data_IF_810490092842
#
_entry.id   IF_810490092842
#
_cell.length_a   1.000
_cell.length_b   1.000
_cell.length_c   1.000
_cell.angle_alpha   90.00
_cell.angle_beta   90.00
_cell.angle_gamma   90.00
#
_symmetry.space_group_name_H-M   'P 1'
#
loop_
_entity.id
_entity.type
_entity.pdbx_description
1 polymer ?
#
# COMPACT_ATOMS: atom_id res chain seq x y z
N UNK A 1 45.07 -32.67 61.74
CA UNK A 1 45.11 -32.47 60.23
C UNK A 1 43.60 -32.63 59.46
N UNK A 2 43.17 -33.23 59.68
CA UNK A 2 41.62 -34.05 59.02
C UNK A 2 40.86 -32.58 59.20
N UNK A 3 40.53 -32.24 60.39
CA UNK A 3 39.35 -31.33 60.52
C UNK A 3 39.13 -29.76 59.84
N UNK A 4 41.10 -29.44 59.44
CA UNK A 4 40.90 -28.02 58.29
C UNK A 4 40.40 -28.70 57.24
N UNK A 5 40.50 -29.90 56.58
CA UNK A 5 40.20 -30.29 55.48
C UNK A 5 38.96 -30.24 55.44
N UNK A 6 37.82 -30.58 56.17
CA UNK A 6 36.25 -30.16 56.26
C UNK A 6 35.81 -29.04 55.88
N UNK A 7 36.60 -28.03 56.81
CA UNK A 7 36.20 -26.79 56.57
C UNK A 7 36.25 -26.20 54.77
N UNK A 8 37.38 -26.74 54.27
CA UNK A 8 37.52 -26.10 53.38
C UNK A 8 36.62 -26.64 52.00
N UNK A 9 36.26 -27.88 52.47
CA UNK A 9 35.29 -28.08 51.49
C UNK A 9 33.84 -27.72 51.56
N UNK A 10 33.19 -27.46 52.89
CA UNK A 10 31.77 -26.99 53.54
C UNK A 10 31.79 -25.56 53.23
N UNK A 11 33.17 -25.20 52.66
CA UNK A 11 32.98 -23.32 52.31
C UNK A 11 33.14 -23.58 50.68
N UNK A 12 33.76 -24.10 49.77
CA UNK A 12 34.13 -24.28 48.59
C UNK A 12 32.29 -24.40 47.90
N UNK A 13 31.74 -25.59 48.83
CA UNK A 13 30.22 -25.60 48.41
C UNK A 13 29.48 -24.75 48.55
N UNK A 14 29.86 -23.98 49.78
CA UNK A 14 28.75 -22.43 50.00
C UNK A 14 28.82 -22.02 48.97
N UNK A 15 30.47 -21.51 48.89
CA UNK A 15 30.68 -20.59 47.33
C UNK A 15 29.94 -20.76 46.06
N UNK A 16 30.18 -22.36 45.42
CA UNK A 16 29.60 -22.38 44.27
C UNK A 16 27.52 -22.51 44.20
N UNK A 17 26.87 -23.07 45.76
CA UNK A 17 26.03 -22.66 45.79
C UNK A 17 25.43 -21.26 46.01
N UNK A 18 26.08 -20.14 46.07
CA UNK A 18 25.94 -18.93 46.34
C UNK A 18 25.90 -17.87 44.60
N UNK A 19 26.83 -18.82 44.00
CA UNK A 19 27.65 -18.41 42.63
C UNK A 19 26.29 -19.13 41.53
N UNK A 20 25.67 -19.96 41.80
CA UNK A 20 24.86 -20.68 41.07
C UNK A 20 23.48 -20.06 41.33
N UNK A 21 23.30 -19.64 42.20
CA UNK A 21 21.67 -18.46 42.66
C UNK A 21 21.81 -17.63 42.31
N UNK A 22 23.00 -16.47 41.88
CA UNK A 22 23.54 -15.52 41.45
C UNK A 22 23.44 -15.32 39.61
N UNK A 23 23.73 -16.43 38.88
CA UNK A 23 23.08 -16.56 37.72
C UNK A 23 21.96 -17.19 37.52
N UNK A 24 21.12 -17.96 38.18
CA UNK A 24 19.63 -18.12 38.05
C UNK A 24 18.57 -17.38 38.07
N UNK A 25 19.79 -15.70 39.38
CA UNK A 25 18.52 -14.31 39.31
C UNK A 25 18.66 -13.16 38.20
N UNK A 26 20.24 -13.77 37.22
CA UNK A 26 20.16 -12.81 36.24
C UNK A 26 19.40 -13.33 35.04
N UNK A 27 19.14 -14.69 34.93
CA UNK A 27 18.22 -15.74 33.83
C UNK A 27 16.28 -15.13 34.07
N UNK A 28 16.01 -15.20 35.01
CA UNK A 28 14.78 -14.63 35.86
C UNK A 28 14.75 -13.14 35.17
N UNK A 29 15.93 -12.72 35.12
CA UNK A 29 15.39 -10.80 35.03
C UNK A 29 14.93 -10.77 33.30
N UNK A 30 15.30 -11.34 32.65
CA UNK A 30 15.67 -11.41 31.44
C UNK A 30 14.03 -11.39 30.98
N UNK A 31 13.02 -11.93 31.30
CA UNK A 31 11.79 -11.84 30.62
C UNK A 31 10.71 -10.84 30.76
N UNK A 32 11.06 -9.37 31.26
CA UNK A 32 10.93 -8.77 31.71
C UNK A 32 10.49 -8.02 30.28
N UNK A 33 11.33 -8.38 29.49
CA UNK A 33 11.87 -7.26 27.94
C UNK A 33 10.74 -8.18 26.97
N UNK A 34 10.42 -9.75 27.14
CA UNK A 34 10.48 -10.77 26.16
C UNK A 34 8.72 -9.98 25.61
N UNK A 35 7.79 -9.42 26.38
CA UNK A 35 6.22 -9.32 26.36
C UNK A 35 6.44 -7.90 25.46
N UNK A 36 7.43 -7.05 25.48
CA UNK A 36 7.54 -5.92 25.03
C UNK A 36 7.74 -6.46 22.95
N UNK A 37 8.80 -7.14 23.08
CA UNK A 37 9.27 -7.64 21.52
C UNK A 37 8.37 -8.21 21.09
N UNK A 38 7.55 -9.36 21.42
CA UNK A 38 6.28 -9.59 21.05
C UNK A 38 5.16 -8.65 20.53
N UNK A 39 5.38 -7.62 21.55
CA UNK A 39 3.90 -6.97 21.20
C UNK A 39 4.53 -5.78 20.20
N UNK A 40 5.78 -5.55 20.03
CA UNK A 40 6.85 -5.14 19.32
C UNK A 40 6.12 -5.68 17.40
N UNK A 41 6.68 -7.32 17.59
CA UNK A 41 6.34 -7.92 16.42
C UNK A 41 4.82 -7.93 15.80
N UNK A 42 3.67 -7.42 16.77
CA UNK A 42 2.46 -7.44 16.78
C UNK A 42 1.66 -6.06 15.88
N UNK A 43 2.33 -5.46 16.51
CA UNK A 43 2.38 -3.97 16.13
C UNK A 43 2.93 -3.47 14.90
N UNK A 44 4.13 -4.18 14.98
CA UNK A 44 4.91 -4.37 13.13
C UNK A 44 3.89 -5.00 12.40
N UNK A 45 3.20 -6.04 12.39
CA UNK A 45 2.72 -6.75 11.25
C UNK A 45 1.40 -5.64 11.18
N UNK A 46 0.95 -5.22 12.03
CA UNK A 46 -0.54 -4.39 11.82
C UNK A 46 0.11 -3.51 11.20
N UNK A 47 1.08 -2.78 11.34
CA UNK A 47 1.21 -1.50 10.43
C UNK A 47 1.50 -1.82 9.14
N UNK A 48 1.63 -3.12 9.17
CA UNK A 48 2.12 -3.52 7.47
C UNK A 48 0.62 -3.91 6.84
N UNK A 49 -0.26 -4.26 7.70
CA UNK A 49 -1.58 -4.74 7.17
C UNK A 49 -2.66 -3.86 7.12
N UNK A 50 -2.50 -2.01 7.84
CA UNK A 50 -2.93 -1.26 7.59
C UNK A 50 -2.42 -0.48 6.43
N UNK A 51 -1.03 -0.11 6.03
CA UNK A 51 -0.39 0.10 4.84
C UNK A 51 -1.23 -0.55 4.16
N UNK A 52 -1.22 -1.92 3.76
CA UNK A 52 -1.84 -2.52 2.94
C UNK A 52 -3.03 -2.09 2.76
N UNK A 53 -4.23 -1.87 3.30
CA UNK A 53 -5.64 -1.41 3.45
C UNK A 53 -5.28 -0.31 2.97
N UNK A 54 -4.76 0.51 2.75
CA UNK A 54 -4.70 2.25 2.87
C UNK A 54 -3.89 2.49 1.40
N UNK A 55 -3.04 1.70 0.60
CA UNK A 55 -2.43 2.04 -0.46
C UNK A 55 -3.44 0.67 -1.52
N UNK A 56 -4.02 -0.26 -0.96
CA UNK A 56 -5.09 -0.35 -1.99
C UNK A 56 -6.17 0.72 -2.22
N UNK A 57 -6.91 0.92 -0.58
CA UNK A 57 -8.09 2.01 -1.54
C UNK A 57 -7.31 2.95 -2.09
N UNK A 58 -6.11 3.68 -2.23
CA UNK A 58 -5.83 4.90 -2.62
C UNK A 58 -5.79 4.04 -4.23
N UNK A 59 -5.55 3.35 -4.42
CA UNK A 59 -5.36 2.29 -6.06
C UNK A 59 -6.96 1.89 -6.72
N UNK A 60 -7.76 1.55 -5.62
CA UNK A 60 -9.18 1.47 -5.46
C UNK A 60 -10.36 2.62 -6.05
N UNK A 61 -9.72 3.43 -5.70
CA UNK A 61 -10.67 5.03 -5.47
C UNK A 61 -9.67 5.97 -6.56
N UNK A 62 -8.99 5.41 -7.37
CA UNK A 62 -8.25 5.99 -8.46
C UNK A 62 -8.64 5.17 -9.70
N UNK A 63 -8.91 4.31 -9.32
CA UNK A 63 -9.54 3.04 -10.37
C UNK A 63 -10.96 3.63 -11.20
N UNK A 64 -11.71 4.01 -9.40
CA UNK A 64 -13.53 3.76 -9.84
C UNK A 64 -13.44 5.26 -10.68
N UNK A 65 -12.43 6.35 -10.37
CA UNK A 65 -12.66 7.83 -10.43
C UNK A 65 -11.88 8.18 -12.04
N UNK A 66 -11.37 7.24 -12.64
CA UNK A 66 -10.88 7.14 -14.15
C UNK A 66 -12.06 6.47 -14.77
N UNK A 67 -12.40 5.40 -14.10
CA UNK A 67 -14.10 5.24 -14.71
C UNK A 67 -15.08 5.65 -14.76
N UNK A 68 -15.20 6.70 -13.64
CA UNK A 68 -16.01 7.63 -13.56
C UNK A 68 -15.93 8.78 -14.66
N UNK A 69 -14.84 8.99 -14.79
CA UNK A 69 -14.30 10.49 -15.68
C UNK A 69 -14.27 9.81 -17.23
N UNK A 70 -14.06 8.39 -17.47
CA UNK A 70 -13.62 8.01 -18.90
C UNK A 70 -15.41 7.93 -19.42
N UNK A 71 -16.56 7.70 -18.52
CA UNK A 71 -18.13 7.80 -18.61
C UNK A 71 -18.23 8.97 -19.35
N UNK A 72 -18.05 9.98 -18.65
CA UNK A 72 -18.26 11.46 -18.55
C UNK A 72 -18.04 12.22 -19.99
N UNK A 73 -16.58 11.79 -20.18
CA UNK A 73 -16.15 12.33 -21.10
C UNK A 73 -16.59 11.71 -22.28
N UNK A 74 -16.84 9.93 -22.43
CA UNK A 74 -17.51 9.71 -23.37
C UNK A 74 -19.27 10.50 -23.67
N UNK A 75 -19.66 10.61 -22.38
CA UNK A 75 -20.74 11.08 -22.76
C UNK A 75 -20.94 12.75 -23.48
N UNK A 76 -19.69 13.64 -23.42
CA UNK A 76 -19.86 14.75 -23.95
C UNK A 76 -19.29 14.41 -25.35
N UNK A 77 -18.12 13.43 -25.89
CA UNK A 77 -17.90 13.01 -26.83
C UNK A 77 -18.84 12.46 -27.98
N UNK A 78 -20.27 11.71 -27.39
CA UNK A 78 -21.16 11.40 -28.51
C UNK A 78 -21.76 12.19 -29.10
N UNK A 79 -22.01 13.85 -27.79
CA UNK A 79 -22.37 15.07 -28.43
C UNK A 79 -22.24 16.01 -29.18
N UNK A 80 -20.98 15.08 -30.14
CA UNK A 80 -20.09 15.95 -31.27
C UNK A 80 -19.13 16.97 -30.85
N UNK A 81 -18.81 17.34 -29.35
CA UNK A 81 -17.57 17.79 -28.87
C UNK A 81 -16.30 17.06 -29.11
N UNK A 82 -15.41 18.29 -29.44
CA UNK A 82 -14.00 18.02 -30.06
C UNK A 82 -13.18 17.43 -28.68
N UNK A 83 -12.15 17.15 -29.11
CA UNK A 83 -11.49 16.46 -28.31
C UNK A 83 -10.33 17.22 -27.28
N UNK A 84 -10.04 18.31 -27.40
CA UNK A 84 -10.56 19.32 -26.19
C UNK A 84 -11.01 19.79 -24.86
N UNK A 85 -12.55 19.73 -25.30
CA UNK A 85 -13.74 19.76 -24.13
C UNK A 85 -13.93 18.36 -23.40
N UNK A 86 -13.36 17.21 -24.50
CA UNK A 86 -13.94 15.53 -24.05
C UNK A 86 -12.32 15.84 -22.69
N UNK A 87 -11.14 16.16 -23.22
CA UNK A 87 -10.12 16.09 -22.33
C UNK A 87 -10.34 17.08 -21.02
N UNK A 88 -10.81 18.52 -21.25
CA UNK A 88 -11.13 18.98 -20.19
C UNK A 88 -12.41 18.56 -19.06
N UNK A 89 -13.66 17.75 -19.74
CA UNK A 89 -14.35 17.18 -18.87
C UNK A 89 -13.94 15.94 -18.05
N UNK A 90 -13.10 15.17 -19.24
CA UNK A 90 -12.06 13.56 -18.16
C UNK A 90 -11.75 13.93 -17.49
N UNK A 91 -10.68 15.66 -17.17
CA UNK A 91 -10.08 16.16 -16.19
C UNK A 91 -10.91 16.73 -14.75
N UNK A 92 -12.16 17.27 -15.52
CA UNK A 92 -12.54 17.80 -14.61
C UNK A 92 -13.32 16.50 -13.35
N UNK A 93 -14.00 15.72 -14.23
CA UNK A 93 -14.47 14.82 -13.75
C UNK A 93 -13.70 13.31 -13.02
N UNK A 94 -12.25 13.55 -13.24
CA UNK A 94 -11.32 13.05 -12.40
C UNK A 94 -10.98 13.24 -10.82
N UNK A 95 -12.10 13.81 -10.18
CA UNK A 95 -12.13 14.27 -8.81
C UNK A 95 -11.17 13.22 -7.80
N UNK A 96 -9.83 14.34 -7.12
CA UNK A 96 -9.15 13.70 -6.41
C UNK A 96 -7.82 13.08 -7.19
N UNK A 97 -7.74 13.10 -7.99
CA UNK A 97 -6.27 12.96 -8.75
C UNK A 97 -5.69 14.19 -9.37
N UNK A 98 -4.47 14.20 -9.58
CA UNK A 98 -3.76 15.16 -10.43
C UNK A 98 -4.24 15.47 -11.74
N UNK A 99 -4.79 16.34 -12.32
CA UNK A 99 -5.22 16.12 -13.88
C UNK A 99 -3.55 16.12 -14.95
N UNK A 100 -2.29 17.15 -14.40
CA UNK A 100 -1.32 16.62 -15.38
C UNK A 100 -0.86 14.92 -15.48
N UNK A 101 -1.17 14.34 -14.71
CA UNK A 101 -1.00 13.21 -14.62
C UNK A 101 -1.84 11.82 -15.44
N UNK A 102 -3.25 12.29 -15.86
CA UNK A 102 -4.01 11.40 -16.46
C UNK A 102 -3.69 11.41 -17.74
N UNK A 103 -3.77 10.26 -18.51
CA UNK A 103 -3.34 9.85 -19.70
C UNK A 103 -4.43 9.49 -20.36
N UNK A 104 -4.95 10.52 -21.15
CA UNK A 104 -5.97 10.37 -22.24
C UNK A 104 -6.28 10.38 -23.34
N UNK A 105 -6.76 8.84 -23.86
CA UNK A 105 -7.08 8.65 -25.36
C UNK A 105 -8.62 8.38 -25.90
N UNK A 106 -8.51 9.15 -26.76
CA UNK A 106 -10.26 9.01 -27.52
C UNK A 106 -10.08 8.81 -28.83
N UNK A 107 -10.71 7.32 -29.26
CA UNK A 107 -10.64 6.93 -30.53
C UNK A 107 -11.80 6.52 -30.67
N UNK A 108 -12.77 6.91 -32.31
CA UNK A 108 -11.79 7.55 -33.48
C UNK A 108 -11.50 8.57 -33.54
N UNK A 109 -10.48 9.19 -34.06
CA UNK A 109 -9.97 10.81 -34.37
C UNK A 109 -11.04 11.69 -34.42
N UNK A 110 -11.47 12.91 -34.24
CA UNK A 110 -12.19 14.05 -34.92
C UNK A 110 -12.84 13.90 -36.15
N UNK A 111 -11.92 13.44 -37.11
CA UNK A 111 -12.15 12.98 -38.62
C UNK A 111 -13.02 12.24 -38.94
N UNK A 112 -13.17 10.88 -38.29
CA UNK A 112 -13.22 9.52 -38.60
C UNK A 112 -14.86 9.72 -37.70
N UNK A 113 -15.36 10.46 -36.95
CA UNK A 113 -16.42 10.55 -36.11
C UNK A 113 -17.93 10.89 -36.98
N UNK A 114 -18.76 9.61 -36.74
CA UNK A 114 -19.16 9.40 -37.76
C UNK A 114 -20.78 9.21 -36.79
N UNK A 115 -21.79 9.86 -37.04
CA UNK A 115 -23.31 9.53 -36.27
C UNK A 115 -23.12 7.60 -36.45
N UNK A 116 -23.55 7.45 -35.39
CA UNK A 116 -24.07 6.00 -35.09
C UNK A 116 -22.95 4.59 -35.36
N UNK A 117 -21.65 4.79 -35.09
CA UNK A 117 -20.31 4.36 -34.93
C UNK A 117 -19.92 4.54 -33.33
N UNK A 118 -19.15 3.81 -32.75
CA UNK A 118 -18.65 4.02 -31.90
C UNK A 118 -17.18 5.34 -31.10
N UNK A 119 -17.30 5.09 -30.20
CA UNK A 119 -16.73 6.31 -29.74
C UNK A 119 -16.17 5.58 -28.64
N UNK A 120 -14.91 5.73 -28.42
CA UNK A 120 -14.38 5.27 -26.97
C UNK A 120 -13.40 6.06 -26.79
N UNK A 121 -13.51 6.37 -24.99
CA UNK A 121 -12.33 7.11 -24.01
C UNK A 121 -11.38 6.21 -23.03
N UNK A 122 -11.02 6.50 -22.94
CA UNK A 122 -9.65 5.57 -21.85
C UNK A 122 -9.53 6.47 -21.50
N UNK A 123 -9.34 6.54 -20.04
CA UNK A 123 -8.76 7.58 -18.85
C UNK A 123 -7.68 6.68 -17.95
N UNK A 124 -6.28 6.86 -17.76
CA UNK A 124 -5.50 6.38 -17.11
C UNK A 124 -4.84 7.00 -16.09
N UNK A 125 -4.34 6.69 -14.85
CA UNK A 125 -3.80 7.53 -13.99
C UNK A 125 -2.56 6.47 -13.23
N UNK A 126 -1.35 7.08 -13.43
CA UNK A 126 -0.05 6.42 -12.67
C UNK A 126 -0.44 6.81 -11.02
N UNK A 127 -0.73 5.38 -10.36
CA UNK A 127 -0.35 5.51 -8.63
C UNK A 127 0.75 5.35 -8.16
N UNK A 128 1.32 5.90 -7.37
CA UNK A 128 2.32 5.83 -6.94
C UNK A 128 2.07 5.11 -5.15
N UNK A 129 3.11 4.48 -5.36
CA UNK A 129 2.45 3.40 -3.70
C UNK A 129 3.94 4.13 -3.12
N UNK A 130 3.75 4.36 -1.71
CA UNK A 130 4.44 5.11 -0.66
C UNK A 130 5.13 4.00 -0.19
N UNK A 131 4.76 3.04 0.11
CA UNK A 131 5.53 1.87 0.95
C UNK A 131 5.90 0.88 0.71
N UNK A 132 6.96 0.73 0.53
CA UNK A 132 8.49 -0.15 -0.22
C UNK A 132 7.39 -1.39 -0.24
N UNK A 133 7.75 -2.10 0.78
CA UNK A 133 7.41 -3.38 0.56
C UNK A 133 6.00 -3.45 -0.13
N UNK A 134 5.03 -2.81 -0.11
CA UNK A 134 4.09 -2.87 -0.91
C UNK A 134 4.24 -2.57 -2.42
N UNK A 135 5.06 -1.34 -2.56
CA UNK A 135 5.48 -0.64 -4.21
C UNK A 135 6.17 -2.13 -5.13
N UNK A 136 7.05 -3.17 -4.50
CA UNK A 136 8.00 -4.04 -5.27
C UNK A 136 6.74 -4.91 -5.36
N UNK A 137 5.79 -5.13 -4.65
CA UNK A 137 5.19 -6.16 -5.06
C UNK A 137 3.85 -6.05 -6.31
N UNK A 138 3.66 -4.56 -6.32
CA UNK A 138 2.34 -4.23 -7.45
C UNK A 138 3.16 -3.29 -8.30
N UNK A 139 4.55 -3.27 -8.40
CA UNK A 139 5.20 -2.64 -9.55
C UNK A 139 5.05 -1.03 -9.35
N UNK A 140 4.95 -0.52 -9.05
CA UNK A 140 5.15 1.27 -8.49
C UNK A 140 5.98 2.28 -9.58
N UNK A 141 5.13 3.02 -10.35
CA UNK A 141 3.51 3.07 -10.58
C UNK A 141 2.79 2.55 -10.54
N UNK A 142 1.67 2.38 -10.30
CA UNK A 142 0.83 0.92 -10.86
C UNK A 142 -0.36 1.57 -11.55
N UNK A 143 -0.21 1.75 -13.09
CA UNK A 143 -1.54 1.74 -13.53
C UNK A 143 -2.60 1.61 -13.67
N UNK A 144 -3.80 2.42 -13.41
CA UNK A 144 -5.25 2.14 -13.32
C UNK A 144 -6.02 2.93 -14.70
N UNK A 145 -6.63 1.72 -15.16
CA UNK A 145 -7.60 2.64 -16.68
C UNK A 145 -9.30 2.38 -16.70
N UNK A 146 -9.70 3.44 -16.78
CA UNK A 146 -10.70 3.18 -17.10
C UNK A 146 -11.06 3.76 -18.62
N UNK A 147 -11.91 2.76 -19.27
CA UNK A 147 -12.34 2.97 -20.69
C UNK A 147 -14.03 3.05 -21.16
N UNK A 148 -14.64 3.91 -21.79
CA UNK A 148 -15.86 3.49 -22.16
C UNK A 148 -16.29 4.19 -23.57
N UNK A 149 -16.84 3.37 -24.34
CA UNK A 149 -17.34 2.89 -25.47
C UNK A 149 -18.72 3.06 -25.30
N UNK A 150 -19.26 4.21 -26.37
CA UNK A 150 -20.96 4.11 -26.40
C UNK A 150 -20.88 5.19 -27.75
N UNK A 151 -22.10 4.88 -28.29
CA UNK A 151 -22.59 5.39 -29.69
C UNK A 151 -22.52 6.69 -29.99
N UNK A 152 -22.49 7.47 -31.20
CA UNK A 152 -22.25 8.36 -31.49
C UNK A 152 -23.57 9.22 -32.04
N UNK A 153 -24.51 9.79 -31.67
CA UNK A 153 -25.95 10.30 -32.08
C UNK A 153 -25.65 11.27 -33.04
#
# INVERSE_FOLDING_TARGET
MLVLRKGEDETMHMMTARQSKRVLYLLTQQENGQALVEMAVVVMMLILLLGGVVEFGRILNASITVVHSSREAARVGILGKDDDEIIRVAKESAGGLDPARLVISIEPPMAERVRGRELTVEVGYPVDVVIPVIANIVQSPFLVRGRTTMRIE
#
